data_IF_123563031353
#
_entry.id   IF_123563031353
#
_cell.length_a   1.000
_cell.length_b   1.000
_cell.length_c   1.000
_cell.angle_alpha   90.00
_cell.angle_beta   90.00
_cell.angle_gamma   90.00
#
_symmetry.space_group_name_H-M   'P 1'
#
loop_
_entity.id
_entity.type
_entity.pdbx_description
1 polymer ?
#
# COMPACT_ATOMS: atom_id res chain seq x y z
N UNK A 1 86.69 18.22 -32.18
CA UNK A 1 87.07 19.38 -30.98
C UNK A 1 86.27 19.78 -30.28
N UNK A 2 86.01 20.07 -29.00
CA UNK A 2 85.22 21.03 -28.31
C UNK A 2 85.33 22.36 -28.65
N UNK A 3 84.31 23.26 -28.28
CA UNK A 3 84.30 24.28 -27.45
C UNK A 3 82.44 24.65 -27.30
N UNK A 4 82.57 24.95 -25.72
CA UNK A 4 81.53 25.76 -25.19
C UNK A 4 81.54 27.22 -24.59
N UNK A 5 81.02 28.51 -24.97
CA UNK A 5 80.41 28.94 -24.12
C UNK A 5 78.95 29.74 -24.96
N UNK A 6 78.20 30.19 -24.34
CA UNK A 6 78.13 31.05 -22.83
C UNK A 6 76.72 31.26 -22.98
N UNK A 7 76.29 31.46 -21.52
CA UNK A 7 75.65 32.44 -20.69
C UNK A 7 75.35 34.06 -20.77
N UNK A 8 74.44 34.72 -20.34
CA UNK A 8 73.47 34.97 -19.14
C UNK A 8 72.31 35.97 -19.65
N UNK A 9 71.45 36.22 -18.95
CA UNK A 9 70.71 37.23 -18.70
C UNK A 9 69.16 37.32 -18.95
N UNK A 10 67.91 37.59 -18.33
CA UNK A 10 67.51 38.34 -17.54
C UNK A 10 66.41 38.99 -17.67
N UNK A 11 65.56 38.92 -16.24
CA UNK A 11 64.18 39.65 -16.41
C UNK A 11 63.10 39.07 -17.26
N UNK A 12 61.79 39.31 -16.66
CA UNK A 12 61.07 39.83 -15.76
C UNK A 12 59.97 38.91 -15.28
N UNK A 13 59.47 39.32 -14.13
CA UNK A 13 57.86 39.47 -13.69
C UNK A 13 56.83 38.76 -14.09
N UNK A 14 55.36 38.21 -13.49
CA UNK A 14 54.75 38.65 -12.09
C UNK A 14 54.19 37.65 -11.43
N UNK A 15 53.86 37.33 -10.19
CA UNK A 15 52.60 37.57 -9.38
C UNK A 15 51.51 36.81 -9.60
N UNK A 16 51.81 35.28 -8.52
CA UNK A 16 50.95 35.83 -7.61
C UNK A 16 49.54 35.35 -7.52
N UNK A 17 49.17 34.00 -7.36
CA UNK A 17 47.62 33.56 -6.12
C UNK A 17 47.68 32.58 -5.98
N UNK A 18 47.72 32.26 -4.37
CA UNK A 18 47.65 31.31 -2.80
C UNK A 18 46.78 30.28 -3.64
N UNK A 19 46.86 28.84 -3.99
CA UNK A 19 45.82 27.69 -2.79
C UNK A 19 45.81 27.83 -1.29
N UNK A 20 45.23 28.12 -0.46
CA UNK A 20 44.81 27.42 0.69
C UNK A 20 44.45 26.09 0.91
N UNK A 21 45.16 25.54 1.34
CA UNK A 21 44.79 24.40 1.77
C UNK A 21 45.01 24.14 3.37
N UNK A 22 43.10 23.81 3.21
CA UNK A 22 42.28 23.86 4.60
C UNK A 22 42.65 22.57 5.29
N UNK A 23 43.28 22.46 6.31
CA UNK A 23 43.81 21.02 6.95
C UNK A 23 42.84 21.59 8.42
N UNK A 24 41.59 20.42 8.09
CA UNK A 24 40.63 20.79 9.31
C UNK A 24 41.10 19.47 10.12
N UNK A 25 41.94 20.16 10.88
CA UNK A 25 42.49 19.69 12.15
C UNK A 25 41.12 18.37 13.20
N UNK A 26 40.59 17.64 13.09
CA UNK A 26 39.63 17.20 14.28
C UNK A 26 39.83 17.11 15.43
N UNK A 27 39.56 18.32 16.26
CA UNK A 27 39.78 18.56 17.75
C UNK A 27 39.22 17.36 18.32
N UNK A 28 39.29 16.41 19.05
CA UNK A 28 38.64 15.34 19.43
C UNK A 28 38.25 15.96 20.85
N UNK A 29 37.38 16.50 20.85
CA UNK A 29 36.46 17.37 22.20
C UNK A 29 35.63 15.96 23.06
N UNK A 30 36.81 15.05 23.90
CA UNK A 30 36.41 14.66 25.16
C UNK A 30 36.18 15.47 26.38
N UNK A 31 35.27 16.11 26.56
CA UNK A 31 34.99 17.04 27.74
C UNK A 31 34.59 16.30 29.25
N UNK A 32 35.82 15.88 29.53
CA UNK A 32 35.78 15.32 30.85
C UNK A 32 35.91 16.38 31.92
N UNK A 33 35.32 17.09 32.35
CA UNK A 33 35.19 18.17 33.36
C UNK A 33 35.10 17.46 34.45
N UNK A 34 36.35 17.21 35.48
CA UNK A 34 36.05 16.95 36.78
C UNK A 34 36.06 18.37 37.40
N UNK A 35 34.91 18.59 38.74
CA UNK A 35 35.23 19.88 39.42
C UNK A 35 35.85 19.51 40.61
N UNK A 36 37.11 19.58 41.19
CA UNK A 36 38.03 19.46 42.15
C UNK A 36 37.09 20.34 43.38
N UNK A 37 36.17 19.47 44.49
CA UNK A 37 35.26 20.55 45.41
C UNK A 37 36.14 20.94 47.03
N UNK A 38 36.66 19.59 47.29
CA UNK A 38 38.32 19.97 48.43
C UNK A 38 39.32 19.00 47.93
N UNK A 39 40.49 18.61 49.16
CA UNK A 39 41.28 17.84 48.78
C UNK A 39 41.01 16.14 48.78
N UNK A 40 41.58 15.76 48.00
CA UNK A 40 41.20 14.19 47.54
C UNK A 40 39.66 14.11 47.14
N UNK A 41 38.84 14.75 46.40
CA UNK A 41 37.48 13.40 45.99
C UNK A 41 37.29 14.71 44.98
N UNK A 42 37.17 13.80 43.60
CA UNK A 42 36.44 14.11 42.42
C UNK A 42 34.90 13.78 42.11
N UNK A 43 33.96 14.67 41.79
CA UNK A 43 32.92 14.60 41.57
C UNK A 43 32.92 14.30 39.79
N UNK A 44 32.79 13.04 39.22
CA UNK A 44 32.63 12.73 37.97
C UNK A 44 31.02 12.69 37.70
N UNK A 45 30.81 14.25 37.19
CA UNK A 45 29.49 14.64 36.49
C UNK A 45 29.54 13.42 35.15
N UNK A 46 28.53 12.52 35.35
CA UNK A 46 28.10 11.62 33.87
C UNK A 46 26.95 12.03 33.07
N UNK A 47 26.59 12.67 32.20
CA UNK A 47 25.24 13.56 31.72
C UNK A 47 24.76 12.33 31.50
N UNK A 48 23.60 11.95 32.65
CA UNK A 48 22.09 11.30 32.32
C UNK A 48 21.30 11.87 31.46
N UNK A 49 21.71 11.66 29.88
CA UNK A 49 20.32 11.77 29.26
C UNK A 49 19.48 10.82 29.26
N UNK A 50 17.91 11.68 29.42
CA UNK A 50 16.53 11.37 30.14
C UNK A 50 16.37 9.62 29.46
N UNK A 51 15.61 8.76 29.99
CA UNK A 51 15.13 7.48 29.19
C UNK A 51 14.30 8.12 28.21
N UNK A 52 13.54 9.25 28.50
CA UNK A 52 12.50 9.77 27.64
C UNK A 52 13.76 10.16 26.52
N UNK A 53 14.40 10.90 26.38
CA UNK A 53 15.14 11.47 25.18
C UNK A 53 15.86 10.78 24.18
N UNK A 54 16.11 9.14 25.06
CA UNK A 54 16.59 7.79 23.95
C UNK A 54 15.44 7.24 23.37
N UNK A 55 14.25 7.49 23.72
CA UNK A 55 13.30 6.85 23.11
C UNK A 55 12.58 7.73 21.72
N UNK A 56 13.16 9.05 22.44
CA UNK A 56 12.62 10.27 20.95
C UNK A 56 13.72 9.92 19.91
N UNK A 57 14.80 9.70 20.36
CA UNK A 57 16.65 9.57 19.33
C UNK A 57 15.86 8.14 18.67
N UNK A 58 15.39 7.03 19.21
CA UNK A 58 15.46 6.10 18.18
C UNK A 58 13.73 5.74 17.91
N UNK A 59 13.17 7.04 17.97
CA UNK A 59 11.38 6.78 17.18
C UNK A 59 12.03 7.88 15.76
N UNK A 60 12.95 8.57 15.84
CA UNK A 60 13.45 9.43 14.69
C UNK A 60 14.02 8.44 13.77
N UNK A 61 14.91 7.62 14.59
CA UNK A 61 15.41 6.70 13.00
C UNK A 61 14.79 5.59 12.47
N UNK A 62 13.63 4.98 13.50
CA UNK A 62 12.71 3.98 13.00
C UNK A 62 11.38 4.58 11.90
N UNK A 63 11.12 6.26 11.85
CA UNK A 63 10.78 7.10 10.92
C UNK A 63 10.83 7.22 10.29
N UNK A 64 12.32 7.56 9.81
CA UNK A 64 13.23 7.61 9.00
C UNK A 64 13.12 6.78 7.87
N UNK A 65 13.79 5.35 8.96
CA UNK A 65 13.98 4.36 7.73
C UNK A 65 12.63 3.62 7.14
N UNK A 66 11.56 3.86 7.72
CA UNK A 66 9.63 3.67 7.33
C UNK A 66 9.89 4.75 6.15
N UNK A 67 10.36 6.00 6.10
CA UNK A 67 10.19 7.15 5.10
C UNK A 67 10.87 6.41 3.81
N UNK A 68 12.31 6.50 4.26
CA UNK A 68 13.34 5.82 2.69
C UNK A 68 12.80 4.46 2.19
N UNK A 69 12.06 3.16 3.27
CA UNK A 69 11.40 2.16 2.70
C UNK A 69 10.20 2.24 2.19
N UNK A 70 9.26 3.47 2.17
CA UNK A 70 8.23 3.97 1.36
C UNK A 70 8.98 4.48 -0.47
N UNK A 71 9.72 5.47 0.21
CA UNK A 71 10.70 5.81 -0.87
C UNK A 71 10.87 4.98 -1.83
N UNK A 72 11.80 3.95 -1.76
CA UNK A 72 12.59 2.96 -2.51
C UNK A 72 11.42 2.09 -3.18
N UNK A 73 10.61 1.42 -2.10
CA UNK A 73 9.20 0.74 -3.04
C UNK A 73 8.60 1.63 -3.89
N UNK A 74 8.41 2.32 -3.65
CA UNK A 74 7.33 3.48 -5.48
C UNK A 74 8.41 3.34 -6.27
N UNK A 75 9.90 3.82 -5.90
CA UNK A 75 10.75 3.99 -7.08
C UNK A 75 10.82 2.98 -7.72
N UNK A 76 10.95 1.92 -6.92
CA UNK A 76 11.14 0.25 -7.38
C UNK A 76 9.77 0.10 -8.50
N UNK A 77 8.52 0.18 -7.99
CA UNK A 77 7.50 0.08 -8.73
C UNK A 77 7.58 0.95 -9.94
N UNK A 78 7.84 2.47 -9.79
CA UNK A 78 7.68 3.17 -10.91
C UNK A 78 8.82 2.68 -12.10
N UNK A 79 10.10 2.35 -11.61
CA UNK A 79 10.94 2.02 -12.58
C UNK A 79 10.47 0.46 -13.37
N UNK A 80 9.66 -0.49 -12.59
CA UNK A 80 8.94 -1.78 -13.79
C UNK A 80 8.57 -0.83 -14.33
N UNK A 81 7.10 -0.20 -13.61
CA UNK A 81 6.14 0.49 -15.14
C UNK A 81 7.45 1.11 -16.14
N UNK A 82 7.85 1.87 -15.96
CA UNK A 82 8.89 2.27 -16.74
C UNK A 82 9.35 1.55 -17.68
N UNK A 83 9.97 0.38 -17.40
CA UNK A 83 10.61 -0.19 -17.80
C UNK A 83 9.76 -1.35 -18.89
N UNK A 84 8.52 -1.41 -19.03
CA UNK A 84 6.96 -2.17 -19.45
C UNK A 84 6.36 -1.59 -20.39
N UNK A 85 6.20 -0.10 -20.01
CA UNK A 85 5.98 0.80 -20.75
C UNK A 85 7.43 1.39 -22.11
N UNK A 86 8.35 1.63 -21.86
CA UNK A 86 9.47 1.07 -23.17
C UNK A 86 9.35 0.03 -23.79
N UNK A 87 9.35 -0.79 -23.27
CA UNK A 87 9.26 -2.21 -24.12
C UNK A 87 8.29 -1.79 -25.12
N UNK A 88 7.17 -1.98 -24.63
CA UNK A 88 5.79 -1.62 -25.15
C UNK A 88 6.02 -0.23 -26.44
N UNK A 89 6.72 0.50 -25.92
CA UNK A 89 6.83 1.23 -27.00
C UNK A 89 8.17 1.43 -28.27
N UNK A 90 9.22 0.22 -27.52
CA UNK A 90 10.16 -0.06 -28.79
C UNK A 90 9.40 -1.31 -29.45
N UNK A 91 8.54 -2.30 -29.48
CA UNK A 91 8.05 -2.62 -29.79
C UNK A 91 6.77 -2.19 -31.22
N UNK A 92 6.69 -1.46 -30.26
CA UNK A 92 5.55 -0.51 -31.55
C UNK A 92 6.08 0.30 -32.74
N UNK A 93 7.26 0.76 -31.86
CA UNK A 93 8.57 1.37 -32.79
C UNK A 93 8.69 0.62 -34.42
N UNK A 94 9.68 -0.68 -33.94
CA UNK A 94 10.20 -1.64 -34.33
C UNK A 94 8.92 -2.41 -35.37
N UNK A 95 7.74 -2.22 -35.26
CA UNK A 95 6.73 -2.28 -36.36
C UNK A 95 6.11 -1.87 -36.71
N UNK A 96 6.27 -0.36 -36.95
CA UNK A 96 6.10 0.81 -37.41
C UNK A 96 7.62 1.32 -38.89
N UNK A 97 8.54 0.65 -38.34
CA UNK A 97 9.71 1.19 -39.02
C UNK A 97 9.50 0.32 -40.48
N UNK A 98 10.20 0.80 -41.57
CA UNK A 98 10.48 0.20 -43.08
C UNK A 98 10.49 -1.22 -42.96
N UNK A 99 11.48 -1.45 -42.22
CA UNK A 99 12.16 -2.98 -42.10
C UNK A 99 10.86 -3.75 -41.64
N UNK A 100 9.65 -3.44 -41.00
CA UNK A 100 8.45 -4.40 -40.54
C UNK A 100 8.09 -4.54 -41.84
N UNK A 101 7.03 -5.90 -40.98
CA UNK A 101 6.19 -6.39 -42.28
C UNK A 101 5.10 -5.63 -42.84
N UNK A 102 4.43 -4.32 -42.05
CA UNK A 102 4.14 -3.31 -43.14
C UNK A 102 4.87 -3.02 -44.08
N UNK A 103 6.20 -2.17 -43.64
CA UNK A 103 6.76 -1.57 -44.53
C UNK A 103 7.56 -2.64 -45.55
N UNK A 104 7.55 -4.05 -45.46
CA UNK A 104 8.05 -4.67 -46.66
C UNK A 104 6.48 -4.88 -47.31
N UNK A 105 5.16 -4.76 -47.01
CA UNK A 105 4.58 -5.11 -47.78
C UNK A 105 4.15 -3.58 -48.36
N UNK A 106 4.58 -2.79 -47.90
CA UNK A 106 4.38 -1.52 -48.45
C UNK A 106 5.25 -0.90 -49.87
N UNK A 107 6.64 -1.41 -49.43
CA UNK A 107 7.78 -1.83 -50.49
C UNK A 107 7.25 -2.96 -51.78
N UNK A 108 6.69 -3.76 -51.21
CA UNK A 108 6.19 -4.73 -52.35
C UNK A 108 5.35 -3.71 -53.18
N UNK A 109 4.09 -3.12 -52.39
CA UNK A 109 3.29 -2.16 -53.06
C UNK A 109 3.80 -1.29 -54.28
N UNK A 110 4.70 -0.63 -53.71
CA UNK A 110 5.59 0.68 -54.21
C UNK A 110 6.60 0.19 -55.20
N UNK A 111 6.99 -1.11 -55.41
CA UNK A 111 8.00 -1.79 -56.38
C UNK A 111 6.69 -2.51 -57.43
N UNK A 112 5.44 -3.00 -56.95
CA UNK A 112 4.82 -3.51 -58.43
C UNK A 112 4.25 -2.00 -59.55
N UNK A 113 4.15 -1.14 -58.24
CA UNK A 113 3.63 -0.07 -59.42
C UNK A 113 4.67 0.85 -60.10
N UNK A 114 5.76 0.66 -60.24
CA UNK A 114 6.73 0.95 -61.02
C UNK A 114 6.74 -0.13 -62.31
N UNK A 115 6.20 -1.47 -62.32
CA UNK A 115 6.42 -2.03 -63.24
C UNK A 115 5.51 -1.53 -64.54
N UNK A 116 4.78 -0.72 -64.46
CA UNK A 116 4.07 0.01 -65.89
C UNK A 116 2.59 0.01 -65.08
N UNK A 117 1.52 0.07 -66.35
CA UNK A 117 0.09 0.41 -66.14
C UNK A 117 -0.19 -0.41 -65.34
N UNK A 118 -0.13 -2.15 -65.83
CA UNK A 118 -0.59 -3.09 -65.33
C UNK A 118 0.34 -3.20 -63.71
N UNK A 119 1.05 -3.16 -63.21
CA UNK A 119 1.40 -3.24 -61.67
C UNK A 119 1.41 -1.98 -61.31
N UNK A 120 0.85 -0.98 -61.79
CA UNK A 120 0.15 0.35 -60.99
C UNK A 120 -1.35 -0.22 -60.81
N UNK A 121 -1.91 -0.82 -61.30
CA UNK A 121 -3.46 -1.34 -61.06
C UNK A 121 -3.62 -2.25 -59.72
N UNK A 122 -2.50 -3.56 -60.16
CA UNK A 122 -2.29 -4.58 -58.89
C UNK A 122 -1.98 -3.80 -57.84
N UNK A 123 -0.74 -2.75 -57.94
CA UNK A 123 -0.40 -2.59 -56.68
C UNK A 123 -1.86 -1.56 -55.78
N UNK A 124 -2.84 -0.89 -56.67
CA UNK A 124 -3.85 0.11 -56.30
C UNK A 124 -4.70 -0.93 -55.61
N UNK A 125 -5.37 -2.27 -55.83
CA UNK A 125 -6.17 -3.39 -55.78
C UNK A 125 -5.39 -3.89 -53.87
N UNK A 126 -4.23 -4.19 -54.31
CA UNK A 126 -3.39 -4.45 -53.09
C UNK A 126 -3.32 -3.51 -52.11
N UNK A 127 -2.88 -2.46 -52.30
CA UNK A 127 -3.08 -1.13 -51.06
C UNK A 127 -4.94 -0.96 -50.76
N UNK A 128 -5.58 -1.25 -51.62
CA UNK A 128 -7.28 -1.16 -51.08
C UNK A 128 -7.19 -2.03 -49.86
N UNK A 129 -6.97 -3.55 -51.07
CA UNK A 129 -7.74 -4.61 -50.18
C UNK A 129 -7.26 -4.35 -48.28
N UNK A 130 -5.44 -4.42 -48.61
CA UNK A 130 -4.87 -4.14 -46.73
C UNK A 130 -5.72 -2.92 -46.28
N UNK A 131 -5.83 -1.53 -46.98
CA UNK A 131 -6.42 -0.57 -46.29
C UNK A 131 -8.07 -1.13 -45.79
N UNK A 132 -8.83 -2.08 -46.57
CA UNK A 132 -9.88 -1.99 -46.06
C UNK A 132 -10.08 -3.33 -44.85
N UNK A 133 -8.95 -4.79 -45.11
CA UNK A 133 -8.91 -4.98 -43.64
C UNK A 133 -8.01 -4.03 -42.33
N UNK A 134 -7.13 -3.38 -42.60
CA UNK A 134 -6.55 -2.67 -41.45
C UNK A 134 -7.91 -1.80 -40.65
N UNK A 135 -8.80 -1.01 -41.48
CA UNK A 135 -9.81 -0.45 -41.43
C UNK A 135 -10.88 -1.23 -40.52
N UNK A 136 -11.11 -2.18 -41.05
CA UNK A 136 -11.98 -3.60 -40.51
C UNK A 136 -11.16 -3.95 -39.07
N UNK A 137 -10.51 -4.07 -39.14
CA UNK A 137 -9.63 -4.61 -37.87
C UNK A 137 -9.33 -3.54 -36.76
N UNK A 138 -9.61 -2.11 -36.97
CA UNK A 138 -9.61 -1.03 -36.48
C UNK A 138 -10.89 -0.74 -35.67
N UNK A 139 -12.14 -0.51 -36.39
CA UNK A 139 -13.59 -0.45 -36.25
C UNK A 139 -13.83 -2.06 -35.19
N UNK A 140 -13.72 -2.58 -35.37
CA UNK A 140 -14.07 -4.12 -34.83
C UNK A 140 -13.24 -4.09 -33.26
N UNK A 141 -12.12 -3.47 -33.52
CA UNK A 141 -10.65 -3.17 -32.08
C UNK A 141 -11.62 -2.11 -31.12
N UNK A 142 -12.32 -0.55 -32.16
CA UNK A 142 -12.69 -0.14 -31.38
C UNK A 142 -14.43 -0.51 -30.70
N UNK A 143 -15.10 -0.84 -31.64
CA UNK A 143 -16.61 -2.00 -30.79
C UNK A 143 -16.31 -3.06 -29.31
N UNK A 144 -15.10 -3.89 -29.40
CA UNK A 144 -14.59 -4.49 -28.92
C UNK A 144 -14.23 -4.15 -27.53
N UNK A 145 -13.63 -2.60 -27.55
CA UNK A 145 -13.44 -1.53 -26.34
C UNK A 145 -14.46 -0.90 -25.40
N UNK A 146 -15.82 -0.72 -26.52
CA UNK A 146 -16.99 -0.15 -25.87
C UNK A 146 -17.59 -1.40 -25.13
N UNK A 147 -17.79 -2.20 -25.90
CA UNK A 147 -18.36 -3.52 -25.02
C UNK A 147 -17.45 -4.35 -23.63
N UNK A 148 -16.41 -4.17 -23.86
CA UNK A 148 -15.32 -5.01 -22.98
C UNK A 148 -15.63 -4.22 -21.27
N UNK A 149 -15.24 -5.29 -20.40
CA UNK A 149 -15.75 -5.66 -18.85
C UNK A 149 -14.17 -5.01 -18.14
N UNK A 150 -14.22 -4.04 -17.52
CA UNK A 150 -13.44 -3.76 -16.49
C UNK A 150 -13.66 -5.31 -15.08
N UNK A 151 -12.81 -5.74 -15.08
CA UNK A 151 -13.09 -6.52 -13.35
C UNK A 151 -12.52 -6.02 -12.75
N UNK A 152 -12.97 -6.15 -11.44
CA UNK A 152 -12.49 -5.63 -10.36
C UNK A 152 -12.78 -5.76 -8.74
N UNK A 153 -11.72 -6.02 -7.96
CA UNK A 153 -12.06 -6.08 -6.09
C UNK A 153 -11.80 -5.31 -5.83
N UNK A 154 -13.00 -4.95 -5.16
CA UNK A 154 -13.14 -3.37 -4.16
C UNK A 154 -12.93 -4.30 -2.48
N UNK A 155 -11.77 -4.04 -1.72
CA UNK A 155 -11.92 -4.04 -0.04
C UNK A 155 -13.07 -3.60 0.47
N UNK A 156 -13.38 -4.18 1.01
CA UNK A 156 -14.83 -3.49 2.40
C UNK A 156 -14.09 -4.00 3.08
N UNK A 157 -13.93 -2.70 4.26
CA UNK A 157 -13.75 -2.38 5.84
C UNK A 157 -14.19 -1.53 6.62
N UNK A 158 -15.49 -2.15 7.08
CA UNK A 158 -16.67 -1.20 7.64
C UNK A 158 -17.10 -1.50 8.95
N UNK A 159 -17.18 -0.86 9.89
CA UNK A 159 -17.47 -1.55 11.01
C UNK A 159 -19.14 -0.98 11.03
N UNK A 160 -19.95 -2.42 11.67
CA UNK A 160 -21.14 -2.42 11.71
C UNK A 160 -21.63 -2.20 13.19
N UNK A 161 -22.34 -1.79 13.99
CA UNK A 161 -22.73 -1.59 15.30
C UNK A 161 -23.67 -2.75 15.02
N UNK A 162 -23.83 -3.36 16.39
CA UNK A 162 -24.33 -4.39 16.67
C UNK A 162 -25.37 -4.32 18.17
N UNK A 163 -26.23 -4.97 17.79
CA UNK A 163 -27.33 -4.68 19.34
C UNK A 163 -27.68 -6.09 19.48
N UNK A 164 -27.61 -6.92 20.41
CA UNK A 164 -27.42 -8.10 20.51
C UNK A 164 -28.04 -8.35 22.18
N UNK A 165 -29.21 -9.59 22.22
CA UNK A 165 -29.72 -9.44 23.29
C UNK A 165 -29.49 -10.92 23.90
N UNK A 166 -27.83 -11.20 24.62
CA UNK A 166 -28.04 -12.60 25.47
C UNK A 166 -28.36 -13.36 26.44
N UNK A 167 -29.33 -14.04 26.28
CA UNK A 167 -29.90 -14.97 27.40
C UNK A 167 -29.16 -15.63 28.17
N UNK A 168 -28.87 -15.41 29.04
CA UNK A 168 -28.25 -16.49 30.22
C UNK A 168 -29.46 -17.08 30.91
N UNK A 169 -29.05 -18.46 31.09
CA UNK A 169 -30.13 -18.81 31.92
C UNK A 169 -29.33 -20.15 31.90
N UNK A 170 -28.92 -20.64 33.36
CA UNK A 170 -27.82 -21.29 33.79
C UNK A 170 -28.06 -21.68 35.13
N UNK A 171 -27.79 -22.53 35.74
CA UNK A 171 -27.68 -23.14 37.39
C UNK A 171 -25.84 -22.63 37.27
N UNK A 172 -25.73 -22.23 38.90
CA UNK A 172 -24.57 -21.85 38.85
C UNK A 172 -24.40 -21.70 40.61
N UNK A 173 -22.88 -21.87 40.80
CA UNK A 173 -22.73 -21.51 42.17
C UNK A 173 -21.97 -20.32 42.37
N UNK A 174 -22.71 -19.20 43.10
CA UNK A 174 -22.24 -18.07 43.54
C UNK A 174 -21.51 -18.21 44.91
N UNK A 175 -20.69 -17.58 45.50
CA UNK A 175 -19.88 -17.34 46.70
C UNK A 175 -20.35 -15.87 47.14
N UNK A 176 -20.91 -16.19 48.62
CA UNK A 176 -21.11 -14.78 49.57
C UNK A 176 -19.78 -14.20 49.70
N UNK A 177 -20.50 -12.95 49.37
CA UNK A 177 -19.25 -11.92 49.77
C UNK A 177 -19.18 -11.44 51.01
N UNK A 178 -20.35 -11.61 51.40
CA UNK A 178 -20.59 -10.60 52.96
C UNK A 178 -21.97 -11.34 53.37
N UNK A 179 -21.57 -11.69 55.11
CA UNK A 179 -22.41 -12.85 55.78
C UNK A 179 -23.97 -12.19 55.20
N UNK A 180 -24.57 -13.01 54.86
CA UNK A 180 -25.88 -13.00 55.02
C UNK A 180 -26.93 -14.04 56.07
N UNK A 181 -27.77 -13.45 56.51
CA UNK A 181 -28.78 -13.86 57.95
C UNK A 181 -29.95 -14.55 56.93
N UNK A 182 -30.46 -15.11 57.29
CA UNK A 182 -31.34 -16.02 56.79
C UNK A 182 -32.39 -16.23 58.39
N UNK A 183 -33.51 -16.07 57.95
CA UNK A 183 -34.73 -16.69 59.23
C UNK A 183 -35.57 -17.84 58.37
N UNK A 184 -35.77 -18.63 59.25
CA UNK A 184 -36.23 -20.00 58.77
C UNK A 184 -36.97 -20.00 60.41
N UNK A 185 -38.79 -20.98 59.43
CA UNK A 185 -39.00 -21.99 60.79
C UNK A 185 -38.28 -23.42 60.55
N UNK A 186 -37.78 -23.87 61.78
CA UNK A 186 -37.14 -25.20 62.08
C UNK A 186 -37.91 -26.11 62.76
N UNK A 187 -38.05 -27.31 62.75
CA UNK A 187 -38.26 -28.11 63.71
C UNK A 187 -37.03 -28.56 64.10
N UNK A 188 -37.54 -28.62 65.63
CA UNK A 188 -36.41 -29.14 66.43
C UNK A 188 -36.63 -30.51 67.34
N UNK A 189 -36.40 -31.15 66.88
CA UNK A 189 -36.82 -32.76 68.07
C UNK A 189 -35.37 -32.58 68.77
N UNK A 190 -36.14 -32.93 70.37
CA UNK A 190 -35.16 -32.98 71.19
C UNK A 190 -34.92 -34.54 71.81
N UNK A 191 -33.64 -35.13 71.80
CA UNK A 191 -33.18 -36.44 71.91
C UNK A 191 -33.72 -36.61 73.10
N UNK A 192 -34.08 -37.82 73.39
CA UNK A 192 -34.58 -38.75 74.80
C UNK A 192 -35.82 -38.29 75.35
N UNK A 193 -37.17 -37.95 74.52
CA UNK A 193 -38.05 -37.99 74.80
C UNK A 193 -38.40 -36.22 75.22
N UNK A 194 -38.04 -35.62 74.88
CA UNK A 194 -38.23 -34.05 75.29
C UNK A 194 -39.14 -33.41 74.30
N UNK A 195 -40.01 -33.90 73.53
CA UNK A 195 -40.80 -33.48 72.79
C UNK A 195 -39.98 -32.66 71.50
N UNK A 196 -40.62 -31.92 70.77
CA UNK A 196 -40.66 -31.59 69.76
C UNK A 196 -40.60 -29.81 69.65
N UNK A 197 -40.03 -28.96 69.36
CA UNK A 197 -39.99 -27.33 69.06
C UNK A 197 -40.59 -26.92 67.61
N UNK A 198 -41.48 -26.39 67.20
CA UNK A 198 -41.28 -25.46 65.93
C UNK A 198 -41.30 -23.74 66.50
N UNK A 199 -40.33 -23.47 65.94
CA UNK A 199 -39.38 -21.94 65.91
C UNK A 199 -38.91 -21.57 64.82
N UNK A 200 -39.01 -20.37 65.02
CA UNK A 200 -38.05 -19.40 63.94
C UNK A 200 -36.58 -19.58 64.41
N UNK A 201 -35.81 -19.95 63.68
CA UNK A 201 -34.29 -20.15 63.84
C UNK A 201 -33.18 -18.56 63.37
N UNK A 202 -32.27 -17.99 63.41
CA UNK A 202 -31.90 -17.13 62.60
C UNK A 202 -30.29 -18.08 62.42
N UNK A 203 -30.16 -17.97 61.12
CA UNK A 203 -29.04 -18.08 60.88
C UNK A 203 -27.96 -17.49 59.87
N UNK A 204 -26.76 -17.29 60.29
CA UNK A 204 -25.45 -16.07 59.72
C UNK A 204 -24.87 -17.25 58.61
N UNK A 205 -24.90 -16.90 57.59
CA UNK A 205 -24.22 -17.72 56.52
C UNK A 205 -23.45 -16.71 56.50
N UNK A 206 -21.73 -17.59 56.55
CA UNK A 206 -20.42 -16.43 56.35
C UNK A 206 -20.10 -16.42 55.25
N UNK A 207 -19.35 -15.36 54.79
CA UNK A 207 -18.42 -15.34 53.70
C UNK A 207 -18.08 -16.28 53.01
N UNK A 208 -17.49 -16.52 51.49
CA UNK A 208 -17.42 -18.09 51.14
C UNK A 208 -18.13 -19.31 51.14
N UNK A 209 -19.92 -18.71 51.72
CA UNK A 209 -20.43 -20.39 51.42
C UNK A 209 -20.62 -19.81 50.25
N UNK A 210 -20.84 -21.33 49.54
CA UNK A 210 -21.02 -21.71 48.17
C UNK A 210 -22.94 -21.33 47.91
N UNK A 211 -23.27 -21.07 47.22
CA UNK A 211 -24.59 -21.54 47.07
C UNK A 211 -25.10 -21.38 45.29
N UNK A 212 -25.41 -22.63 45.24
CA UNK A 212 -26.13 -22.87 43.98
C UNK A 212 -27.57 -22.08 44.11
N UNK A 213 -27.29 -21.38 42.61
CA UNK A 213 -28.43 -20.76 42.24
C UNK A 213 -28.77 -20.65 40.78
N UNK A 214 -30.24 -20.89 40.52
CA UNK A 214 -30.45 -20.59 39.46
C UNK A 214 -30.31 -19.19 38.44
N UNK A 215 -29.95 -18.61 37.64
CA UNK A 215 -29.64 -17.71 36.98
C UNK A 215 -30.09 -17.15 35.58
N UNK A 216 -31.24 -16.96 35.57
CA UNK A 216 -32.09 -16.27 34.31
C UNK A 216 -31.70 -14.64 34.05
N UNK A 217 -31.02 -14.41 33.00
CA UNK A 217 -30.94 -12.41 32.79
C UNK A 217 -30.67 -12.48 31.50
N UNK A 218 -31.24 -11.73 30.82
CA UNK A 218 -30.96 -10.81 29.15
C UNK A 218 -30.01 -9.97 29.40
N UNK A 219 -28.58 -9.83 29.16
CA UNK A 219 -27.49 -9.04 29.19
C UNK A 219 -27.57 -8.03 27.68
N UNK A 220 -27.89 -7.23 27.67
CA UNK A 220 -28.35 -6.64 26.22
C UNK A 220 -26.62 -5.87 25.79
N UNK A 221 -26.23 -6.61 24.60
CA UNK A 221 -24.72 -6.27 24.05
C UNK A 221 -25.61 -5.04 23.51
N UNK A 222 -25.46 -3.98 23.52
CA UNK A 222 -25.62 -2.32 23.01
C UNK A 222 -24.31 -1.59 22.74
N UNK A 223 -23.68 -1.15 21.51
CA UNK A 223 -22.92 -0.27 20.81
C UNK A 223 -21.37 -0.76 20.91
N UNK A 224 -21.37 -2.29 20.62
CA UNK A 224 -20.41 -3.35 20.25
C UNK A 224 -20.25 -2.57 18.42
N UNK A 225 -18.92 -2.79 18.12
CA UNK A 225 -18.84 -2.46 16.47
C UNK A 225 -17.94 -3.63 16.30
N UNK A 226 -18.31 -4.40 15.67
CA UNK A 226 -17.91 -5.74 14.79
C UNK A 226 -16.96 -5.22 13.51
N UNK A 227 -15.96 -5.33 13.11
CA UNK A 227 -14.93 -4.89 12.23
C UNK A 227 -15.35 -6.17 11.03
N UNK A 228 -15.75 -5.82 9.58
CA UNK A 228 -16.96 -7.06 9.01
C UNK A 228 -15.59 -5.90 7.62
N UNK A 229 -14.59 -7.35 7.50
CA UNK A 229 -13.87 -7.22 5.95
C UNK A 229 -13.82 -8.43 4.86
N UNK A 230 -14.11 -7.89 3.75
CA UNK A 230 -13.88 -8.95 2.89
C UNK A 230 -13.88 -8.29 1.78
N UNK A 231 -13.71 -8.75 0.28
CA UNK A 231 -13.15 -8.44 -0.71
C UNK A 231 -14.29 -8.90 -1.83
N UNK A 232 -14.95 -7.53 -2.59
CA UNK A 232 -16.41 -7.47 -3.22
C UNK A 232 -15.71 -7.45 -4.69
N UNK A 233 -15.98 -8.83 -5.17
CA UNK A 233 -15.94 -8.97 -6.73
C UNK A 233 -16.42 -8.03 -7.71
N UNK A 234 -16.29 -7.33 -8.61
CA UNK A 234 -17.12 -6.43 -9.12
C UNK A 234 -16.35 -6.54 -10.50
N UNK A 235 -17.85 -6.28 -11.57
CA UNK A 235 -17.80 -6.05 -13.24
C UNK A 235 -18.01 -4.89 -13.63
N UNK A 236 -17.44 -4.44 -14.37
CA UNK A 236 -17.84 -2.93 -14.50
C UNK A 236 -17.53 -2.94 -16.39
N UNK A 237 -18.38 -2.85 -17.03
CA UNK A 237 -19.26 -2.32 -18.62
C UNK A 237 -18.61 -1.21 -18.52
N UNK A 238 -17.30 -0.84 -19.60
CA UNK A 238 -16.58 0.27 -20.00
C UNK A 238 -17.57 1.23 -20.78
N UNK A 239 -19.02 0.64 -21.65
CA UNK A 239 -19.55 1.56 -21.75
C UNK A 239 -20.69 2.42 -20.65
N UNK A 240 -20.56 1.71 -19.60
CA UNK A 240 -21.23 2.47 -18.14
C UNK A 240 -20.14 2.93 -17.24
N UNK A 241 -19.03 3.45 -17.93
CA UNK A 241 -17.60 4.47 -17.20
C UNK A 241 -17.90 5.53 -18.16
N UNK A 242 -16.60 6.72 -17.68
CA UNK A 242 -16.75 8.04 -18.33
C UNK A 242 -15.58 7.68 -19.37
N UNK A 243 -14.97 6.56 -19.97
CA UNK A 243 -14.38 6.09 -21.25
C UNK A 243 -15.10 5.65 -22.20
N UNK A 244 -16.74 5.59 -21.88
CA UNK A 244 -17.86 5.54 -23.01
C UNK A 244 -17.77 6.70 -23.95
N UNK A 245 -18.17 7.58 -23.30
CA UNK A 245 -18.21 8.99 -24.08
C UNK A 245 -16.62 9.12 -25.08
N UNK A 246 -15.27 9.05 -24.61
CA UNK A 246 -14.78 9.27 -25.60
C UNK A 246 -14.44 8.02 -26.65
N UNK A 247 -14.98 6.53 -26.25
CA UNK A 247 -14.81 5.55 -27.39
C UNK A 247 -15.68 5.96 -28.31
N UNK A 248 -16.78 6.44 -27.75
CA UNK A 248 -18.23 6.31 -28.78
C UNK A 248 -17.71 7.36 -29.95
N UNK A 249 -16.69 8.77 -29.39
CA UNK A 249 -16.41 9.63 -30.37
C UNK A 249 -14.97 9.23 -31.61
N UNK A 250 -14.85 8.31 -31.10
CA UNK A 250 -13.88 7.43 -31.75
C UNK A 250 -13.88 6.17 -33.13
N UNK A 251 -15.50 6.01 -32.66
CA UNK A 251 -15.98 5.34 -33.29
C UNK A 251 -16.99 5.80 -34.66
N UNK A 252 -17.36 7.51 -33.99
CA UNK A 252 -17.79 8.03 -34.89
C UNK A 252 -16.74 9.04 -35.94
N UNK A 253 -15.72 9.14 -35.09
CA UNK A 253 -14.87 9.43 -36.08
C UNK A 253 -14.00 8.14 -37.47
N UNK A 254 -13.78 7.42 -37.18
CA UNK A 254 -13.73 6.44 -37.73
C UNK A 254 -15.19 5.38 -38.55
N UNK A 255 -16.23 5.95 -38.32
CA UNK A 255 -17.10 5.15 -39.09
C UNK A 255 -16.75 5.93 -40.83
N UNK A 256 -17.03 7.19 -40.91
CA UNK A 256 -16.71 7.71 -42.25
C UNK A 256 -15.51 6.98 -43.47
N UNK A 257 -14.25 6.31 -42.71
CA UNK A 257 -13.70 5.78 -42.77
C UNK A 257 -14.01 4.32 -43.06
N UNK A 258 -14.62 3.85 -42.24
CA UNK A 258 -15.33 2.74 -42.60
C UNK A 258 -16.44 2.16 -43.44
N UNK A 259 -17.04 3.33 -43.97
CA UNK A 259 -18.42 3.10 -44.95
C UNK A 259 -17.44 3.64 -46.24
N UNK A 260 -16.44 4.20 -46.56
CA UNK A 260 -15.62 4.71 -48.10
C UNK A 260 -14.85 3.26 -48.27
N UNK A 261 -14.64 2.74 -47.26
CA UNK A 261 -13.62 1.62 -47.59
C UNK A 261 -14.43 0.31 -47.76
N UNK A 262 -15.79 0.08 -47.00
CA UNK A 262 -16.88 -0.80 -47.02
C UNK A 262 -17.13 -1.75 -48.81
N UNK A 263 -16.95 -2.84 -49.25
CA UNK A 263 -17.28 -3.27 -50.35
C UNK A 263 -18.53 -3.00 -50.60
N UNK A 264 -18.23 -2.60 -52.23
CA UNK A 264 -20.04 -2.39 -52.47
C UNK A 264 -20.06 -3.49 -52.95
N UNK A 265 -21.39 -4.27 -52.26
CA UNK A 265 -21.86 -5.44 -52.64
C UNK A 265 -23.16 -5.36 -53.52
#
# INVERSE_FOLDING_TARGET
MQLKPRKPAAGLNAKSANSSAAHTSHTNITHRREIPVAAGQTVVVTPRLSPLYKTIIWFSFILNALLLILLLSGALMGLRVYRQYRAVVAAVADKLDSTGAVGQTIKGIATNAQQGPSGAAQAADQALALTQQKIGVLTGAVEGLQNATIKATIPIDQQVPVALQVGVDQDTTVVLTQPVTIRAPAHIDFPGGGGNLNTTVTLSLPTGFPLPIHLNMTIPVKDQKIQVKFDQPVTIPLKDTELAGPFAQLHELLKPLGDLFKPAH
#
